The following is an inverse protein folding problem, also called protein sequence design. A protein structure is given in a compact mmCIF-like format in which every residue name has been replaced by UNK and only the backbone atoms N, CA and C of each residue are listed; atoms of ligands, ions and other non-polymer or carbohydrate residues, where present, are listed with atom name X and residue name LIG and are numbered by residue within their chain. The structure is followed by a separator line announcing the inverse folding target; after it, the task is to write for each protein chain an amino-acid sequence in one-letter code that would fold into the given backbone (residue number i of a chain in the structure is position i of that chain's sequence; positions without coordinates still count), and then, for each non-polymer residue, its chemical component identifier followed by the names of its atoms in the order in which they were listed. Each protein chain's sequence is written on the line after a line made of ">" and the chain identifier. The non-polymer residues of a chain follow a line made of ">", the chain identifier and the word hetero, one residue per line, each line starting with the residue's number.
data_IF_031159946728
#
_entry.id   IF_031159946728
#
_cell.length_a   1.000
_cell.length_b   1.000
_cell.length_c   1.000
_cell.angle_alpha   90.00
_cell.angle_beta   90.00
_cell.angle_gamma   90.00
#
_symmetry.space_group_name_H-M   'P 1'
#
loop_
_entity.id
_entity.type
_entity.pdbx_description
1 polymer ?
#
# COMPACT_ATOMS: atom_id res chain seq x y z
N UNK A 1 -11.15 10.42 -15.33
CA UNK A 1 -11.11 10.50 -14.17
C UNK A 1 -11.14 12.33 -12.98
N UNK A 2 -12.19 11.86 -11.99
CA UNK A 2 -12.24 13.70 -11.18
C UNK A 2 -12.24 12.96 -10.06
N UNK A 3 -10.91 14.12 -9.24
CA UNK A 3 -10.79 13.80 -7.63
C UNK A 3 -12.23 14.11 -7.08
N UNK A 4 -12.99 13.51 -6.45
CA UNK A 4 -14.34 13.63 -5.45
C UNK A 4 -13.50 14.69 -4.39
N UNK A 5 -12.80 13.78 -3.50
CA UNK A 5 -11.87 14.05 -2.25
C UNK A 5 -10.41 13.91 -1.94
N UNK A 6 -10.12 13.94 -1.03
CA UNK A 6 -8.42 13.65 -0.88
C UNK A 6 -8.54 12.27 -1.27
N UNK A 7 -9.32 11.46 -0.80
CA UNK A 7 -8.90 9.59 -1.14
C UNK A 7 -9.93 9.17 -2.10
N UNK A 8 -10.83 9.99 -2.78
CA UNK A 8 -11.49 9.23 -3.86
C UNK A 8 -11.79 9.81 -5.06
N UNK A 9 -12.03 9.25 -6.32
CA UNK A 9 -11.96 10.11 -7.42
C UNK A 9 -13.64 9.13 -8.29
N UNK A 10 -13.94 9.95 -9.05
CA UNK A 10 -14.94 9.66 -9.90
C UNK A 10 -14.47 8.71 -11.07
N UNK A 11 -14.10 7.91 -11.48
CA UNK A 11 -13.56 7.08 -12.77
C UNK A 11 -15.10 7.16 -13.66
N UNK A 12 -15.20 7.89 -14.85
CA UNK A 12 -16.60 7.52 -15.49
C UNK A 12 -16.27 7.22 -17.08
N UNK A 13 -16.89 6.15 -18.30
CA UNK A 13 -16.98 5.76 -19.32
C UNK A 13 -18.10 5.97 -20.07
N UNK A 14 -18.03 5.83 -21.12
CA UNK A 14 -19.09 5.74 -22.05
C UNK A 14 -19.58 4.32 -21.91
N UNK A 15 -21.50 4.85 -22.28
CA UNK A 15 -21.88 3.32 -21.80
C UNK A 15 -22.12 2.02 -22.79
N UNK A 16 -21.48 1.17 -22.84
CA UNK A 16 -21.72 0.02 -24.12
C UNK A 16 -22.93 0.08 -24.68
N UNK A 17 -22.79 -0.26 -26.07
CA UNK A 17 -23.86 -0.34 -26.63
C UNK A 17 -24.28 -1.80 -26.93
N UNK A 18 -23.35 -2.73 -26.08
CA UNK A 18 -23.53 -4.62 -26.41
C UNK A 18 -24.86 -4.57 -25.18
N UNK A 19 -25.80 -5.17 -25.59
CA UNK A 19 -26.87 -5.56 -24.50
C UNK A 19 -26.55 -6.80 -23.66
N UNK A 20 -25.89 -7.44 -24.39
CA UNK A 20 -24.94 -8.88 -23.19
C UNK A 20 -24.63 -8.20 -21.89
N UNK A 21 -23.68 -7.21 -22.32
CA UNK A 21 -22.80 -6.54 -21.17
C UNK A 21 -24.04 -5.65 -20.54
N UNK A 22 -25.21 -5.03 -20.81
CA UNK A 22 -25.89 -3.97 -20.80
C UNK A 22 -26.83 -4.97 -19.18
N UNK A 23 -27.73 -5.92 -19.64
CA UNK A 23 -27.70 -7.06 -18.77
C UNK A 23 -26.59 -8.19 -18.23
N UNK A 24 -26.79 -8.27 -16.66
CA UNK A 24 -26.02 -9.05 -16.27
C UNK A 24 -24.15 -8.91 -16.59
N UNK A 25 -23.85 -8.03 -17.44
CA UNK A 25 -22.45 -7.90 -17.56
C UNK A 25 -22.13 -7.36 -16.48
N UNK A 26 -20.73 -7.04 -16.48
CA UNK A 26 -19.54 -6.20 -15.38
C UNK A 26 -18.78 -5.61 -15.88
N UNK A 27 -18.33 -4.46 -15.54
CA UNK A 27 -17.25 -3.68 -16.13
C UNK A 27 -15.81 -3.62 -14.32
N UNK A 28 -15.08 -4.10 -15.26
CA UNK A 28 -13.52 -4.73 -14.13
C UNK A 28 -12.82 -3.73 -14.23
N UNK A 29 -12.53 -3.54 -12.73
CA UNK A 29 -11.85 -2.00 -12.54
C UNK A 29 -9.80 -2.12 -12.39
N UNK A 30 -9.20 -2.63 -13.01
CA UNK A 30 -7.95 -2.78 -12.68
C UNK A 30 -6.85 -1.31 -12.59
N UNK A 31 -5.69 -1.87 -11.62
CA UNK A 31 -4.77 -0.35 -11.41
C UNK A 31 -3.39 -1.18 -11.52
N UNK A 32 -2.36 -0.31 -12.10
CA UNK A 32 -0.96 -0.52 -12.00
C UNK A 32 -0.48 0.63 -11.46
N UNK A 33 0.35 0.59 -10.55
CA UNK A 33 1.41 1.74 -10.10
C UNK A 33 2.04 2.40 -11.19
N UNK A 34 2.31 2.03 -12.02
CA UNK A 34 3.53 2.57 -13.27
C UNK A 34 2.50 3.62 -13.67
N UNK A 35 2.96 4.81 -14.17
CA UNK A 35 2.80 5.88 -14.58
C UNK A 35 2.88 6.48 -16.00
N UNK A 36 4.18 5.88 -16.31
CA UNK A 36 4.99 5.79 -17.75
C UNK A 36 4.52 5.26 -19.02
N UNK A 37 2.82 4.96 -19.06
CA UNK A 37 1.85 3.98 -19.66
C UNK A 37 2.31 2.44 -20.34
N UNK A 38 3.38 2.03 -19.50
CA UNK A 38 4.29 0.34 -19.87
C UNK A 38 3.04 -0.54 -19.10
N UNK A 39 2.08 0.02 -18.84
CA UNK A 39 1.08 -0.97 -17.83
C UNK A 39 0.00 -1.71 -18.90
N UNK A 40 -0.35 -2.83 -18.12
CA UNK A 40 -0.97 -3.84 -19.07
C UNK A 40 -2.06 -4.29 -18.60
N UNK A 41 -3.24 -4.62 -18.96
CA UNK A 41 -4.36 -5.50 -18.03
C UNK A 41 -3.58 -6.83 -17.50
N UNK A 42 -2.36 -7.49 -17.57
CA UNK A 42 -2.83 -8.43 -17.49
C UNK A 42 -1.36 -8.31 -16.27
N UNK A 43 -0.64 -6.84 -16.53
CA UNK A 43 0.79 -6.72 -14.94
C UNK A 43 -0.46 -5.58 -14.70
N UNK A 44 -1.83 -6.07 -13.94
CA UNK A 44 -2.72 -4.80 -13.40
C UNK A 44 -3.57 -5.91 -12.02
N UNK A 45 -3.95 -5.07 -11.21
CA UNK A 45 -4.62 -5.47 -9.98
C UNK A 45 -5.63 -4.92 -9.91
N UNK A 46 -6.99 -5.89 -9.33
CA UNK A 46 -7.88 -5.16 -9.35
C UNK A 46 -8.24 -3.84 -8.30
N UNK A 47 -8.80 -2.86 -8.55
CA UNK A 47 -8.91 -1.42 -7.83
C UNK A 47 -10.09 -1.50 -6.69
N UNK A 48 -11.16 -1.98 -7.70
CA UNK A 48 -12.36 -2.04 -7.11
C UNK A 48 -12.86 -3.39 -7.08
N UNK A 49 -13.77 -4.08 -6.78
CA UNK A 49 -15.00 -5.25 -7.03
C UNK A 49 -15.86 -4.42 -8.45
N UNK A 50 -15.34 -5.57 -9.10
CA UNK A 50 -16.79 -5.52 -10.69
C UNK A 50 -17.84 -4.61 -10.49
N UNK A 51 -18.07 -3.81 -10.97
CA UNK A 51 -19.26 -2.79 -11.06
C UNK A 51 -20.51 -3.44 -12.02
N UNK A 52 -21.74 -3.26 -11.58
CA UNK A 52 -22.23 -3.83 -13.18
C UNK A 52 -22.21 -2.73 -14.47
N UNK A 53 -22.85 -3.73 -15.90
CA UNK A 53 -22.13 -3.45 -16.82
C UNK A 53 -23.03 -2.57 -17.35
N UNK A 54 -24.13 -1.91 -16.78
CA UNK A 54 -24.70 -0.97 -17.56
C UNK A 54 -24.42 0.31 -16.62
N UNK A 55 -23.25 0.11 -15.92
CA UNK A 55 -22.52 1.55 -14.76
C UNK A 55 -22.06 2.22 -15.83
N UNK A 56 -22.31 3.53 -15.74
CA UNK A 56 -21.07 4.96 -16.49
C UNK A 56 -20.41 5.53 -15.64
N UNK A 57 -20.07 4.99 -14.41
CA UNK A 57 -19.27 5.70 -13.35
C UNK A 57 -19.12 4.38 -12.36
N UNK A 58 -17.78 4.80 -11.68
CA UNK A 58 -17.84 4.14 -10.49
C UNK A 58 -16.68 4.87 -9.31
N UNK A 59 -17.20 4.94 -8.03
CA UNK A 59 -15.95 5.69 -6.93
C UNK A 59 -15.07 4.62 -6.97
N UNK A 60 -13.66 5.01 -6.98
CA UNK A 60 -12.26 4.54 -6.84
C UNK A 60 -11.77 5.52 -6.54
N UNK A 61 -10.83 4.61 -4.75
CA UNK A 61 -10.07 5.18 -4.46
C UNK A 61 -8.72 6.22 -5.25
N UNK A 62 -8.19 7.51 -4.85
CA UNK A 62 -7.55 8.29 -5.52
C UNK A 62 -6.10 8.08 -5.20
N UNK A 63 -5.66 7.02 -6.55
CA UNK A 63 -4.04 6.53 -6.61
C UNK A 63 -3.52 7.08 -7.79
N UNK A 64 -1.86 6.99 -7.25
CA UNK A 64 -1.41 7.09 -8.69
C UNK A 64 -1.23 6.29 -9.21
N UNK A 65 -1.39 5.82 -10.53
CA UNK A 65 -0.95 5.10 -11.42
C UNK A 65 -1.72 5.35 -13.14
N UNK A 66 -1.77 3.39 -13.38
CA UNK A 66 -2.16 3.98 -14.89
C UNK A 66 -3.83 2.78 -14.35
N UNK A 67 -5.09 3.31 -14.39
CA UNK A 67 -6.01 2.68 -14.34
C UNK A 67 -7.13 2.29 -15.40
N UNK A 68 -6.94 0.58 -15.86
CA UNK A 68 -7.76 0.37 -16.57
C UNK A 68 -9.09 -0.10 -16.48
N UNK A 69 -10.23 -0.31 -17.61
CA UNK A 69 -11.36 -1.22 -18.00
C UNK A 69 -11.37 -1.77 -18.71
N UNK A 70 -12.39 -2.94 -18.12
CA UNK A 70 -12.58 -4.34 -19.17
C UNK A 70 -14.77 -4.15 -19.11
N UNK A 71 -15.05 -4.55 -19.80
CA UNK A 71 -16.41 -5.14 -20.37
C UNK A 71 -16.36 -6.62 -20.54
N UNK A 72 -16.81 -7.33 -19.31
CA UNK A 72 -17.42 -8.83 -19.25
C UNK A 72 -19.46 -8.64 -19.59
N UNK A 73 -19.80 -9.78 -20.74
CA UNK A 73 -20.69 -10.34 -20.96
C UNK A 73 -21.70 -11.01 -19.88
N UNK A 74 -22.44 -11.22 -20.01
CA UNK A 74 -23.27 -12.53 -18.92
C UNK A 74 -22.86 -14.38 -19.29
N UNK A 75 -21.99 -14.18 -20.22
CA UNK A 75 -21.31 -15.77 -20.65
C UNK A 75 -19.68 -15.30 -19.58
N UNK A 76 -19.61 -14.29 -19.29
CA UNK A 76 -17.96 -14.13 -18.92
C UNK A 76 -16.85 -13.77 -19.93
N UNK A 77 -17.23 -13.57 -20.82
CA UNK A 77 -15.93 -12.97 -21.87
C UNK A 77 -16.06 -11.69 -21.86
N UNK A 78 -14.94 -11.35 -21.88
CA UNK A 78 -14.19 -9.47 -21.59
C UNK A 78 -13.36 -9.37 -22.90
N UNK A 79 -14.32 -8.21 -22.68
CA UNK A 79 -13.86 -7.03 -23.95
C UNK A 79 -12.04 -7.26 -24.25
N UNK A 80 -11.97 -7.82 -26.19
CA UNK A 80 -10.20 -7.69 -26.13
C UNK A 80 -9.67 -6.63 -25.20
N UNK A 81 -9.38 -5.64 -25.83
CA UNK A 81 -8.93 -4.76 -25.58
C UNK A 81 -9.00 -3.78 -24.23
N UNK A 82 -8.29 -3.43 -23.32
CA UNK A 82 -8.65 -2.64 -21.83
C UNK A 82 -8.51 -0.86 -22.58
N UNK A 83 -9.61 -0.37 -22.15
CA UNK A 83 -9.05 0.68 -22.20
C UNK A 83 -8.52 1.97 -20.66
N UNK A 84 -7.67 2.45 -20.56
CA UNK A 84 -6.78 3.09 -19.39
C UNK A 84 -7.10 4.59 -19.62
N UNK A 85 -6.23 4.99 -18.74
CA UNK A 85 -6.20 6.86 -18.17
C UNK A 85 -5.09 6.45 -17.32
N UNK A 86 -4.14 7.14 -16.75
CA UNK A 86 -3.06 7.67 -16.51
C UNK A 86 -3.77 8.78 -15.11
N UNK A 87 -3.39 8.80 -14.03
CA UNK A 87 -3.53 9.31 -12.91
C UNK A 87 -2.02 9.87 -12.31
N UNK A 88 -1.70 10.95 -12.23
CA UNK A 88 -0.55 11.61 -11.77
C UNK A 88 -1.05 12.45 -10.32
N UNK A 89 -0.08 12.48 -9.35
CA UNK A 89 -0.61 13.15 -8.29
C UNK A 89 0.99 14.73 -8.65
N UNK A 90 0.62 16.20 -8.48
CA UNK A 90 1.71 16.73 -7.96
C UNK A 90 2.05 16.50 -6.88
N UNK A 91 3.38 16.29 -6.75
CA UNK A 91 3.95 15.81 -5.50
C UNK A 91 3.51 16.94 -3.87
N UNK A 92 2.59 16.36 -3.33
CA UNK A 92 2.21 16.71 -2.22
C UNK A 92 2.94 17.51 -1.20
N UNK A 93 3.16 18.64 -1.62
CA UNK A 93 4.00 19.45 -0.53
C UNK A 93 2.92 19.49 1.29
N UNK A 94 4.02 18.81 1.98
CA UNK A 94 3.25 18.99 3.19
C UNK A 94 2.77 17.31 3.72
N UNK A 95 3.06 16.52 3.09
CA UNK A 95 3.36 14.54 3.57
C UNK A 95 4.84 14.33 4.26
N UNK A 96 4.84 13.39 4.84
CA UNK A 96 6.32 12.60 5.07
C UNK A 96 5.79 11.30 5.07
N UNK A 97 6.54 10.39 3.94
CA UNK A 97 6.87 9.80 3.76
C UNK A 97 7.69 8.78 5.07
N UNK A 98 7.07 7.79 5.76
CA UNK A 98 8.46 7.47 7.16
C UNK A 98 8.24 6.15 6.40
N UNK A 99 7.82 5.38 5.65
CA UNK A 99 8.41 4.25 4.76
C UNK A 99 8.07 3.81 3.57
N UNK A 100 8.70 3.17 2.52
CA UNK A 100 8.25 2.26 1.43
C UNK A 100 9.08 1.24 2.05
N UNK A 101 7.73 0.09 2.67
CA UNK A 101 8.35 -1.05 2.13
C UNK A 101 8.63 -2.13 1.13
N UNK A 102 9.16 -2.93 0.81
CA UNK A 102 9.49 -3.23 -0.62
C UNK A 102 9.93 -4.89 -0.36
N UNK A 103 9.06 -5.88 0.09
CA UNK A 103 9.77 -7.59 -0.23
C UNK A 103 10.54 -7.63 -1.02
N UNK A 104 10.21 -7.59 -2.50
CA UNK A 104 11.23 -7.58 -3.57
C UNK A 104 12.53 -7.00 -3.34
N UNK A 105 12.77 -6.08 -3.14
CA UNK A 105 13.99 -5.38 -2.54
C UNK A 105 14.88 -5.80 -1.38
N UNK A 106 14.14 -7.11 -0.86
CA UNK A 106 15.12 -7.36 0.37
C UNK A 106 16.15 -8.77 0.06
N UNK A 107 17.28 -8.71 0.73
CA UNK A 107 18.29 -9.94 0.43
C UNK A 107 18.16 -11.16 1.56
N UNK A 108 17.56 -12.11 1.17
CA UNK A 108 17.10 -12.45 -0.24
C UNK A 108 15.91 -12.04 -0.12
N UNK A 109 15.15 -11.88 -1.74
CA UNK A 109 14.14 -10.76 -1.79
C UNK A 109 13.00 -12.07 -1.05
N UNK A 110 11.95 -11.57 -0.70
CA UNK A 110 10.56 -11.95 -0.59
C UNK A 110 10.88 -13.33 0.93
N UNK A 111 11.20 -12.09 1.95
CA UNK A 111 11.99 -13.38 3.26
C UNK A 111 10.32 -13.46 4.14
N UNK A 112 9.19 -13.26 3.74
CA UNK A 112 8.08 -13.77 4.37
C UNK A 112 7.77 -14.97 4.22
N UNK A 113 6.38 -15.47 4.90
CA UNK A 113 6.04 -16.84 5.00
C UNK A 113 5.27 -17.13 3.48
N UNK A 114 5.92 -18.10 2.88
CA UNK A 114 5.33 -18.15 1.66
C UNK A 114 4.16 -19.74 1.66
N UNK A 115 3.40 -20.17 1.08
CA UNK A 115 2.53 -21.01 1.37
C UNK A 115 1.97 -21.26 -0.37
N UNK A 116 2.55 -22.53 -1.07
CA UNK A 116 2.58 -23.00 -2.60
C UNK A 116 3.17 -21.76 -3.09
N UNK A 117 3.91 -21.24 -3.08
CA UNK A 117 4.90 -19.94 -3.98
C UNK A 117 5.95 -20.16 -3.28
N UNK A 118 7.12 -19.48 -4.66
CA UNK A 118 8.04 -19.14 -4.54
C UNK A 118 8.96 -17.93 -5.12
N UNK A 119 9.92 -18.04 -4.78
CA UNK A 119 10.88 -16.54 -5.50
C UNK A 119 11.62 -17.40 -6.45
N UNK A 120 11.38 -17.18 -7.38
CA UNK A 120 12.18 -17.76 -8.80
C UNK A 120 13.02 -16.85 -9.44
N UNK A 121 14.31 -16.88 -9.10
CA UNK A 121 15.64 -16.59 -8.90
C UNK A 121 16.19 -16.06 -10.99
N UNK A 122 15.29 -16.96 -11.57
CA UNK A 122 15.32 -16.65 -13.59
C UNK A 122 14.38 -15.25 -13.49
N UNK A 123 13.33 -15.24 -12.81
CA UNK A 123 12.18 -14.29 -13.41
C UNK A 123 12.18 -13.55 -12.13
N UNK A 124 13.15 -12.63 -11.16
CA UNK A 124 13.52 -12.58 -10.25
C UNK A 124 11.74 -11.47 -9.57
N UNK A 125 11.31 -13.11 -9.55
CA UNK A 125 9.40 -12.76 -9.08
C UNK A 125 9.34 -13.72 -8.15
N UNK A 126 8.20 -13.37 -7.45
CA UNK A 126 7.51 -14.36 -6.23
C UNK A 126 6.42 -15.40 -7.58
N UNK A 127 6.21 -16.14 -7.50
CA UNK A 127 5.22 -17.02 -8.65
C UNK A 127 4.44 -18.13 -7.63
N UNK A 128 3.27 -18.56 -8.04
CA UNK A 128 2.41 -19.51 -7.64
C UNK A 128 3.65 -21.07 -7.77
N UNK A 129 3.37 -21.71 -6.47
CA UNK A 129 4.05 -23.06 -6.97
C UNK A 129 3.24 -23.70 -8.19
N UNK A 130 3.97 -24.65 -8.82
CA UNK A 130 3.47 -26.07 -9.65
C UNK A 130 3.40 -27.55 -8.58
N UNK A 131 2.54 -28.10 -9.32
CA UNK A 131 2.56 -29.15 -8.81
C UNK A 131 3.71 -30.36 -9.26
N UNK A 132 4.24 -31.53 -8.52
CA UNK A 132 5.65 -31.62 -8.50
C UNK A 132 6.39 -31.79 -9.77
N UNK A 133 7.31 -30.82 -10.12
CA UNK A 133 8.00 -31.21 -11.04
C UNK A 133 9.20 -32.13 -11.36
N UNK A 134 9.66 -32.82 -12.33
CA UNK A 134 9.89 -33.77 -12.86
C UNK A 134 11.22 -33.92 -12.04
N UNK A 135 12.07 -33.01 -11.91
CA UNK A 135 13.09 -32.65 -11.18
C UNK A 135 13.41 -33.44 -9.97
N UNK A 136 12.53 -32.82 -9.63
CA UNK A 136 11.95 -33.02 -7.73
C UNK A 136 11.59 -34.42 -7.27
N UNK A 137 11.51 -35.21 -8.67
CA UNK A 137 11.52 -36.66 -8.18
C UNK A 137 12.47 -37.73 -8.42
N UNK A 138 12.44 -38.15 -6.54
CA UNK A 138 13.82 -39.04 -6.52
C UNK A 138 13.55 -40.31 -7.29
N UNK A 139 12.41 -40.56 -7.76
CA UNK A 139 11.94 -42.08 -8.64
C UNK A 139 11.50 -41.49 -9.50
N UNK A 140 11.20 -42.64 -10.34
CA UNK A 140 10.14 -42.09 -11.66
C UNK A 140 8.95 -43.13 -11.17
N UNK A 141 9.19 -44.15 -10.67
CA UNK A 141 8.24 -44.70 -10.22
C UNK A 141 7.17 -44.54 -9.03
N UNK A 142 7.44 -43.16 -8.10
CA UNK A 142 6.54 -42.77 -7.30
C UNK A 142 5.48 -40.95 -8.26
N UNK A 143 5.81 -41.00 -9.38
CA UNK A 143 4.76 -40.58 -10.02
C UNK A 143 3.36 -40.70 -10.28
N UNK A 144 2.66 -40.22 -9.46
CA UNK A 144 1.39 -40.73 -9.51
C UNK A 144 0.49 -40.40 -11.07
N UNK A 145 1.24 -39.08 -11.78
CA UNK A 145 0.13 -39.06 -12.83
C UNK A 145 1.50 -38.15 -13.43
N UNK A 146 1.38 -38.36 -14.86
CA UNK A 146 2.97 -37.64 -15.69
C UNK A 146 2.01 -36.65 -16.57
N UNK A 147 0.72 -36.87 -16.36
CA UNK A 147 -0.10 -35.60 -17.31
C UNK A 147 -0.49 -33.85 -16.24
N UNK A 148 -0.14 -34.27 -14.71
CA UNK A 148 -0.18 -33.04 -14.04
C UNK A 148 1.18 -32.80 -13.42
N UNK A 149 1.98 -33.48 -13.78
CA UNK A 149 3.59 -32.25 -13.33
C UNK A 149 3.73 -31.12 -14.32
N UNK A 150 4.45 -30.39 -13.20
CA UNK A 150 4.15 -29.31 -13.34
C UNK A 150 3.04 -27.89 -14.27
N UNK A 151 1.91 -28.84 -13.41
CA UNK A 151 0.15 -27.60 -13.14
C UNK A 151 0.51 -26.84 -12.10
N UNK A 152 0.04 -25.73 -12.68
CA UNK A 152 0.01 -24.53 -11.57
C UNK A 152 -0.87 -24.72 -10.35
N UNK A 153 -0.25 -24.60 -9.41
CA UNK A 153 -1.77 -24.71 -8.27
C UNK A 153 -2.56 -23.65 -7.87
N UNK A 154 -3.80 -23.77 -8.45
CA UNK A 154 -4.52 -22.71 -7.87
C UNK A 154 -4.91 -22.03 -7.28
N UNK A 155 -3.95 -21.57 -6.02
CA UNK A 155 -4.20 -20.65 -5.23
C UNK A 155 -2.70 -20.72 -3.84
N UNK A 156 -2.26 -20.05 -3.88
CA UNK A 156 -0.87 -19.73 -3.26
C UNK A 156 -1.20 -18.24 -2.38
N UNK A 157 -0.30 -18.12 -1.17
CA UNK A 157 -0.19 -16.75 -0.16
C UNK A 157 1.12 -16.40 0.18
N UNK A 158 1.35 -15.14 0.13
CA UNK A 158 2.72 -14.77 0.63
C UNK A 158 2.43 -13.53 1.96
N UNK A 159 2.61 -13.99 2.89
CA UNK A 159 2.86 -12.91 4.24
C UNK A 159 4.00 -12.33 4.40
N UNK A 160 3.94 -10.99 4.53
CA UNK A 160 5.08 -10.35 5.02
C UNK A 160 5.50 -10.69 6.21
N UNK A 161 7.41 -10.02 6.22
CA UNK A 161 8.15 -10.99 7.21
C UNK A 161 7.57 -9.78 8.36
N UNK A 162 7.37 -8.77 8.24
CA UNK A 162 7.33 -8.03 9.54
C UNK A 162 5.90 -6.83 9.48
N UNK A 163 5.00 -7.12 10.38
CA UNK A 163 3.91 -5.76 10.71
C UNK A 163 4.50 -4.55 10.37
N UNK A 164 3.98 -3.57 9.87
CA UNK A 164 4.11 -2.30 10.26
C UNK A 164 3.75 -1.64 11.62
N UNK A 165 4.06 -1.69 12.11
CA UNK A 165 4.39 -1.13 14.12
C UNK A 165 4.46 0.65 13.84
N UNK A 166 3.48 1.31 14.07
CA UNK A 166 3.16 3.44 14.80
C UNK A 166 3.84 3.37 15.94
N UNK A 167 3.76 2.56 16.90
CA UNK A 167 4.21 2.57 17.70
C UNK A 167 2.88 2.72 19.13
N UNK A 168 1.86 3.35 18.50
CA UNK A 168 0.80 4.16 19.00
C UNK A 168 -0.34 4.21 17.80
N UNK A 169 -2.00 4.26 18.41
CA UNK A 169 -2.90 4.68 17.57
C UNK A 169 -2.46 5.49 16.61
N UNK A 170 -2.46 5.75 15.01
CA UNK A 170 -2.56 6.88 14.32
C UNK A 170 -3.50 7.08 12.89
N UNK A 171 -3.92 7.98 12.70
CA UNK A 171 -4.39 8.16 10.76
C UNK A 171 -3.24 8.34 9.98
N UNK A 172 -3.06 7.55 9.43
CA UNK A 172 -2.62 7.69 7.93
C UNK A 172 -2.98 7.49 6.64
N UNK A 173 -1.74 7.92 5.50
CA UNK A 173 -2.38 6.80 4.53
C UNK A 173 -1.72 5.86 4.43
N UNK A 174 -2.02 4.88 3.25
CA UNK A 174 -1.23 3.69 3.21
C UNK A 174 -1.27 3.38 1.74
N UNK A 175 -0.38 3.38 0.58
CA UNK A 175 -0.28 3.09 -0.56
C UNK A 175 0.13 2.06 -1.28
N UNK A 176 -0.45 1.10 -1.62
CA UNK A 176 0.23 -0.15 -2.13
C UNK A 176 1.20 0.07 -3.28
N UNK A 177 2.12 -1.04 -2.97
CA UNK A 177 2.90 -1.20 -3.76
C UNK A 177 2.88 -2.70 -4.59
N UNK A 178 2.38 -2.43 -5.75
CA UNK A 178 1.44 -4.12 -6.33
C UNK A 178 2.10 -3.96 -7.49
N UNK A 179 3.11 -4.81 -7.98
CA UNK A 179 2.76 -5.00 -9.65
C UNK A 179 2.97 -6.60 -10.17
N UNK A 180 1.97 -6.64 -10.65
CA UNK A 180 1.90 -8.06 -11.00
C UNK A 180 1.84 -8.19 -12.53
N UNK A 181 2.40 -9.83 -13.17
CA UNK A 181 2.48 -10.11 -14.64
C UNK A 181 1.74 -11.52 -14.77
N UNK A 182 1.00 -11.72 -15.67
CA UNK A 182 0.79 -13.04 -15.87
C UNK A 182 1.44 -13.33 -16.91
N UNK A 183 1.89 -14.67 -17.49
CA UNK A 183 2.20 -15.42 -18.37
C UNK A 183 2.35 -17.29 -18.39
N UNK A 184 2.80 -17.51 -19.40
CA UNK A 184 2.83 -18.80 -19.45
C UNK A 184 3.97 -19.24 -19.20
N UNK A 185 4.42 -20.42 -18.13
CA UNK A 185 5.55 -20.79 -17.22
C UNK A 185 6.04 -21.76 -19.11
N UNK A 186 5.09 -22.33 -19.65
CA UNK A 186 5.29 -23.75 -20.74
C UNK A 186 4.44 -23.23 -21.52
N UNK A 187 4.34 -22.22 -22.29
CA UNK A 187 3.67 -21.93 -23.85
C UNK A 187 5.09 -22.33 -24.90
N UNK A 188 5.11 -23.91 -24.79
CA UNK A 188 6.05 -24.28 -26.00
C UNK A 188 5.36 -24.55 -27.25
N UNK A 189 5.82 -24.01 -28.19
CA UNK A 189 4.98 -23.83 -29.81
C UNK A 189 4.96 -25.81 -29.80
N UNK A 190 5.21 -26.81 -29.54
CA UNK A 190 4.64 -27.86 -29.20
C UNK A 190 3.31 -28.14 -28.72
N UNK A 191 2.58 -27.27 -27.96
CA UNK A 191 1.18 -26.87 -27.61
C UNK A 191 0.31 -26.46 -28.50
N UNK A 192 0.95 -25.59 -29.68
CA UNK A 192 0.05 -25.00 -30.49
C UNK A 192 -0.78 -26.01 -31.52
N UNK A 193 -1.51 -26.35 -32.00
CA UNK A 193 -2.33 -27.23 -32.87
C UNK A 193 -2.55 -26.30 -34.12
N UNK A 194 -2.50 -24.85 -34.21
CA UNK A 194 -2.57 -23.57 -35.29
C UNK A 194 -1.03 -24.04 -36.33
N UNK A 195 -1.50 -23.63 -37.44
CA UNK A 195 -0.42 -23.24 -38.41
C UNK A 195 0.26 -21.48 -37.94
N UNK A 196 2.04 -21.76 -37.91
CA UNK A 196 2.53 -20.97 -37.34
C UNK A 196 2.37 -19.38 -38.25
N UNK A 197 1.95 -19.12 -39.38
CA UNK A 197 1.80 -18.33 -39.67
C UNK A 197 -0.17 -17.22 -39.78
N UNK A 198 -0.68 -18.04 -39.02
CA UNK A 198 -1.99 -17.74 -38.50
C UNK A 198 -1.68 -17.55 -36.46
N UNK A 199 -0.49 -17.39 -36.33
CA UNK A 199 -0.25 -16.98 -34.66
C UNK A 199 0.13 -15.61 -35.15
N UNK A 200 -0.60 -14.69 -33.98
CA UNK A 200 -0.53 -13.54 -34.15
C UNK A 200 0.59 -13.04 -32.76
N UNK A 201 1.33 -13.82 -32.49
CA UNK A 201 2.02 -13.76 -31.14
C UNK A 201 2.71 -15.00 -30.94
N UNK A 202 4.71 -15.14 -30.88
CA UNK A 202 5.18 -15.76 -30.65
C UNK A 202 5.26 -15.82 -29.53
N UNK A 203 5.10 -15.23 -28.54
CA UNK A 203 5.15 -15.34 -26.63
C UNK A 203 4.16 -15.20 -26.58
N UNK A 204 2.78 -16.40 -27.03
CA UNK A 204 1.90 -16.60 -26.43
C UNK A 204 0.48 -16.04 -26.03
N UNK A 205 -0.35 -16.26 -26.42
CA UNK A 205 -1.71 -15.77 -25.81
C UNK A 205 -1.75 -14.87 -24.45
N UNK A 206 -2.72 -13.92 -24.44
CA UNK A 206 -2.67 -12.83 -23.08
C UNK A 206 -3.23 -13.86 -21.75
N UNK A 207 -2.09 -13.89 -20.94
CA UNK A 207 -2.69 -15.00 -20.00
C UNK A 207 -3.77 -14.09 -19.66
N UNK A 208 -4.89 -14.38 -18.96
CA UNK A 208 -5.84 -13.86 -18.35
C UNK A 208 -6.76 -14.48 -16.94
N UNK A 209 -6.17 -15.94 -17.07
CA UNK A 209 -6.89 -16.80 -15.86
C UNK A 209 -6.29 -16.87 -14.34
N UNK A 210 -5.53 -15.62 -14.76
CA UNK A 210 -4.97 -15.46 -13.06
C UNK A 210 -5.12 -13.47 -12.48
N UNK A 211 -4.80 -14.56 -11.32
CA UNK A 211 -5.09 -12.64 -9.93
C UNK A 211 -4.56 -12.73 -9.06
N UNK A 212 -4.11 -11.59 -8.43
CA UNK A 212 -3.28 -11.51 -7.76
C UNK A 212 -3.85 -10.18 -6.49
N UNK A 213 -4.22 -10.40 -4.89
CA UNK A 213 -4.74 -9.66 -4.21
C UNK A 213 -3.92 -9.18 -2.91
N UNK A 214 -3.75 -8.09 -2.40
CA UNK A 214 -2.89 -7.97 -1.70
C UNK A 214 -4.36 -7.12 -0.58
N UNK A 215 -3.70 -8.28 0.62
CA UNK A 215 -4.77 -7.78 1.90
C UNK A 215 -4.26 -7.36 3.09
N UNK A 216 -5.08 -6.54 3.94
CA UNK A 216 -4.36 -6.19 5.40
C UNK A 216 -5.40 -6.77 6.40
N UNK A 217 -4.60 -6.76 7.54
CA UNK A 217 -5.11 -6.60 8.56
C UNK A 217 -4.82 -5.69 9.93
N UNK A 218 -5.12 -4.84 10.82
CA UNK A 218 -4.62 -4.46 11.91
C UNK A 218 -5.07 -4.70 13.05
N UNK A 219 -4.52 -4.24 14.11
CA UNK A 219 -4.42 -4.24 15.33
C UNK A 219 -4.58 -2.82 16.11
N UNK A 220 -5.16 -2.46 17.14
CA UNK A 220 -4.45 -1.39 18.25
C UNK A 220 -3.60 -2.12 18.96
N UNK A 221 -3.47 -3.26 19.34
CA UNK A 221 -2.41 -3.84 20.58
C UNK A 221 -1.41 -3.66 20.27
N UNK A 222 0.24 -4.07 21.03
CA UNK A 222 1.40 -3.93 20.73
C UNK A 222 1.57 -5.33 20.00
N UNK A 223 2.22 -5.38 18.74
CA UNK A 223 2.49 -6.46 17.66
C UNK A 223 3.69 -6.80 18.62
N UNK A 224 4.54 -7.05 19.17
CA UNK A 224 5.65 -7.63 19.65
C UNK A 224 5.10 -8.15 21.19
N UNK A 225 3.33 -8.21 21.61
CA UNK A 225 3.67 -9.03 22.53
C UNK A 225 1.89 -10.32 21.78
N UNK A 226 1.24 -10.74 21.99
CA UNK A 226 -0.05 -10.87 22.18
C UNK A 226 -1.02 -10.22 21.25
N UNK A 227 -0.87 -9.54 19.89
CA UNK A 227 -1.91 -9.12 19.54
C UNK A 227 -3.43 -9.71 18.94
N UNK A 228 -4.38 -8.91 19.13
CA UNK A 228 -5.61 -9.47 18.25
C UNK A 228 -5.72 -8.88 17.25
N UNK A 229 -5.55 -9.51 15.91
CA UNK A 229 -5.53 -8.18 14.90
C UNK A 229 -7.42 -8.76 14.55
N UNK A 230 -7.76 -7.88 13.68
CA UNK A 230 -9.16 -8.10 12.91
C UNK A 230 -8.77 -8.81 11.76
N UNK A 231 -10.25 -9.11 10.81
CA UNK A 231 -10.22 -9.93 9.51
C UNK A 231 -9.55 -9.64 8.93
N UNK A 232 -9.27 -10.31 8.08
CA UNK A 232 -8.20 -10.05 6.70
C UNK A 232 -9.05 -9.44 5.78
N UNK A 233 -8.96 -7.86 5.29
CA UNK A 233 -9.49 -6.98 4.40
C UNK A 233 -8.23 -6.85 3.22
N UNK A 234 -9.04 -7.04 1.75
CA UNK A 234 -8.39 -6.45 0.71
C UNK A 234 -7.83 -5.12 0.72
N UNK A 235 -6.47 -5.23 0.64
CA UNK A 235 -5.89 -4.01 0.60
C UNK A 235 -6.02 -2.77 -0.82
N UNK A 236 -6.88 -1.90 -0.30
CA UNK A 236 -7.01 -0.84 -1.38
C UNK A 236 -6.23 0.33 -0.71
N UNK A 237 -5.17 1.29 -1.56
CA UNK A 237 -4.99 2.49 -1.20
C UNK A 237 -5.99 3.01 -0.50
N UNK A 238 -5.48 4.11 0.69
CA UNK A 238 -6.44 4.70 1.41
C UNK A 238 -6.18 5.53 2.75
N UNK A 239 -6.53 6.39 3.48
CA UNK A 239 -6.15 6.22 5.18
C UNK A 239 -6.84 5.29 5.86
N UNK A 240 -6.25 4.82 7.04
CA UNK A 240 -6.79 4.09 7.83
C UNK A 240 -5.75 4.69 9.27
N UNK A 241 -6.47 3.66 10.03
CA UNK A 241 -6.33 4.41 11.41
C UNK A 241 -6.57 2.91 12.28
N UNK A 242 -5.14 2.82 12.92
CA UNK A 242 -4.60 1.56 14.07
C UNK A 242 -3.70 1.97 14.07
N UNK A 243 -2.85 0.67 15.19
CA UNK A 243 -1.38 0.81 15.79
C UNK A 243 -0.34 0.20 15.04
N UNK A 244 -0.91 -1.06 14.02
CA UNK A 244 0.05 -1.99 13.58
C UNK A 244 -0.70 -2.70 12.31
N UNK A 245 -0.35 -2.93 11.53
CA UNK A 245 -0.91 -3.46 10.22
C UNK A 245 -0.24 -4.39 9.69
N UNK A 246 -0.31 -5.72 9.14
CA UNK A 246 0.04 -7.06 8.34
C UNK A 246 -0.20 -7.10 7.31
N UNK A 247 0.14 -7.75 6.40
CA UNK A 247 -0.19 -7.64 5.04
C UNK A 247 0.34 -9.03 4.32
N UNK A 248 -0.56 -9.45 3.72
CA UNK A 248 -0.31 -10.48 2.49
C UNK A 248 -0.49 -10.93 1.34
N UNK A 249 -0.17 -11.06 0.30
CA UNK A 249 -0.44 -10.89 -0.83
C UNK A 249 -1.35 -12.64 -1.17
N UNK A 250 -2.41 -12.72 -1.97
CA UNK A 250 -3.02 -14.24 -2.76
C UNK A 250 -2.99 -13.67 -3.67
N UNK A 251 -2.42 -15.48 -4.60
CA UNK A 251 -2.40 -15.11 -5.85
C UNK A 251 -3.35 -16.94 -6.48
N UNK A 252 -3.78 -16.42 -7.45
CA UNK A 252 -4.93 -17.42 -7.66
C UNK A 252 -4.60 -17.42 -9.02
N UNK A 253 -4.63 -19.03 -9.75
CA UNK A 253 -4.51 -19.57 -11.10
C UNK A 253 -6.43 -20.02 -11.38
N UNK A 254 -6.73 -20.03 -12.25
CA UNK A 254 -7.82 -20.78 -12.78
C UNK A 254 -7.88 -21.87 -14.01
N UNK A 255 -6.26 -21.21 -14.39
CA UNK A 255 -5.85 -22.14 -15.37
C UNK A 255 -4.54 -23.01 -14.93
N UNK A 256 -4.15 -24.25 -14.87
CA UNK A 256 -3.17 -25.02 -14.40
C UNK A 256 -2.37 -24.54 -15.56
N UNK A 257 -2.33 -24.38 -16.26
CA UNK A 257 -1.13 -23.83 -17.55
C UNK A 257 -0.95 -22.10 -17.35
N UNK A 258 -1.55 -21.44 -16.67
CA UNK A 258 -1.30 -19.97 -16.36
C UNK A 258 -0.70 -19.58 -14.80
N UNK A 259 0.46 -19.01 -14.66
CA UNK A 259 1.26 -18.32 -13.62
C UNK A 259 1.04 -16.85 -13.66
N UNK A 260 0.66 -16.51 -12.55
CA UNK A 260 0.90 -14.70 -12.11
C UNK A 260 2.25 -14.73 -11.15
N UNK A 261 3.03 -13.54 -11.48
CA UNK A 261 3.74 -13.10 -11.02
C UNK A 261 4.12 -12.34 -10.35
N UNK A 262 4.59 -11.51 -9.18
CA UNK A 262 4.35 -10.20 -8.14
C UNK A 262 6.27 -9.80 -8.61
N UNK A 263 6.46 -8.56 -9.28
CA UNK A 263 7.44 -7.91 -9.43
C UNK A 263 7.75 -6.86 -8.46
N UNK A 264 6.57 -6.17 -8.10
CA UNK A 264 6.85 -5.23 -6.87
C UNK A 264 5.87 -5.92 -5.52
N UNK A 265 6.37 -6.01 -4.78
CA UNK A 265 5.64 -6.45 -3.56
C UNK A 265 5.91 -5.26 -2.57
N UNK A 266 4.57 -4.38 -2.23
CA UNK A 266 5.05 -3.54 -1.02
C UNK A 266 4.07 -2.39 -0.27
N UNK A 267 4.45 -1.46 0.48
CA UNK A 267 3.69 -0.26 0.79
C UNK A 267 4.32 0.83 1.19
N UNK A 268 3.87 1.79 0.96
CA UNK A 268 4.34 3.35 0.99
C UNK A 268 3.00 4.08 1.89
N UNK A 269 3.67 4.15 3.88
CA UNK A 269 3.15 4.96 4.40
C UNK A 269 3.16 6.51 4.90
N UNK A 270 2.36 6.97 4.69
CA UNK A 270 2.41 8.30 4.87
C UNK A 270 1.67 9.41 5.93
N UNK A 271 2.40 10.31 6.71
CA UNK A 271 1.65 11.36 7.47
C UNK A 271 1.54 12.44 6.89
N UNK A 272 0.07 13.34 7.51
CA UNK A 272 -0.01 14.40 6.95
C UNK A 272 0.58 15.61 7.65
N UNK A 273 1.18 16.15 7.42
CA UNK A 273 1.51 17.38 7.88
C UNK A 273 0.45 18.62 9.19
N UNK A 274 0.52 18.45 10.27
CA UNK A 274 0.07 19.23 11.04
C UNK A 274 0.37 20.33 12.17
N UNK A 275 0.00 21.66 11.75
CA UNK A 275 0.01 22.28 12.54
C UNK A 275 -0.91 22.34 14.28
N UNK A 276 -0.20 22.35 15.39
CA UNK A 276 -1.09 22.90 16.90
C UNK A 276 -0.21 24.30 17.00
N UNK A 277 -1.11 25.07 17.63
CA UNK A 277 -1.21 26.42 18.43
C UNK A 277 -2.11 26.20 20.02
N UNK A 278 -1.60 27.34 20.49
CA UNK A 278 -2.16 27.31 22.19
C UNK A 278 -3.05 28.34 21.44
N UNK A 279 -4.05 27.86 22.78
CA UNK A 279 -5.64 28.39 22.42
C UNK A 279 -5.25 29.60 23.19
N UNK A 280 -4.40 30.18 23.46
CA UNK A 280 -4.18 31.48 24.45
C UNK A 280 -2.96 31.64 24.96
N UNK A 281 -2.70 32.38 25.58
CA UNK A 281 -1.69 33.11 26.51
C UNK A 281 -1.73 31.93 27.73
N UNK A 282 -0.40 31.14 27.85
CA UNK A 282 0.07 30.50 28.76
C UNK A 282 0.93 30.82 29.91
N UNK A 283 0.66 31.10 31.02
CA UNK A 283 1.63 31.55 32.14
C UNK A 283 3.02 30.45 32.14
N UNK A 284 4.68 30.96 32.11
CA UNK A 284 5.27 30.13 32.52
C UNK A 284 5.59 29.69 34.09
N UNK A 285 5.14 30.52 35.00
CA UNK A 285 5.37 30.36 35.89
C UNK A 285 6.78 30.89 36.33
N UNK A 286 7.04 30.48 37.67
CA UNK A 286 8.41 30.60 38.63
C UNK A 286 9.55 29.06 38.44
N UNK A 287 8.85 28.32 37.55
CA UNK A 287 9.56 26.94 37.52
C UNK A 287 9.71 26.23 35.97
N UNK A 288 10.25 25.09 35.37
CA UNK A 288 10.31 25.04 34.09
C UNK A 288 8.55 24.41 34.04
N UNK A 289 8.27 24.98 33.02
CA UNK A 289 6.47 24.57 32.42
C UNK A 289 6.46 23.53 31.15
N UNK A 290 5.94 22.53 31.67
CA UNK A 290 5.60 21.58 30.79
C UNK A 290 4.44 22.18 30.03
N UNK A 291 4.36 21.92 28.54
CA UNK A 291 3.15 22.16 27.59
C UNK A 291 3.00 20.68 26.91
N UNK A 292 1.98 20.26 26.65
CA UNK A 292 1.21 19.17 26.39
C UNK A 292 0.32 19.47 25.40
N UNK A 293 0.24 18.92 24.09
CA UNK A 293 -0.07 19.18 22.68
C UNK A 293 -1.58 18.60 23.14
N UNK A 294 -2.20 18.83 22.60
CA UNK A 294 -3.73 18.49 22.26
C UNK A 294 -4.06 16.81 21.77
N UNK A 295 -3.16 16.59 20.81
CA UNK A 295 -3.12 15.38 19.98
C UNK A 295 -1.61 14.96 19.80
N UNK A 296 -0.88 14.06 20.49
CA UNK A 296 0.43 13.24 20.19
C UNK A 296 0.94 13.55 18.78
N UNK A 297 2.09 13.94 18.25
CA UNK A 297 2.45 13.79 16.85
C UNK A 297 3.39 12.34 16.66
N UNK A 298 2.92 11.96 15.59
CA UNK A 298 4.48 10.84 15.37
C UNK A 298 6.08 11.20 15.05
N UNK A 299 6.52 10.74 16.13
CA UNK A 299 8.02 10.87 15.63
C UNK A 299 8.79 9.78 15.72
N UNK A 300 8.20 8.85 14.72
CA UNK A 300 9.00 7.74 14.23
C UNK A 300 9.24 6.13 15.48
N UNK A 301 9.50 5.91 15.14
CA UNK A 301 9.83 4.44 15.74
C UNK A 301 10.97 3.41 15.42
N UNK A 302 11.47 2.85 16.14
CA UNK A 302 12.70 1.84 15.55
C UNK A 302 12.69 0.85 14.36
N UNK A 303 11.22 0.49 14.17
CA UNK A 303 10.97 0.82 12.75
C UNK A 303 10.35 1.37 11.69
N UNK A 304 10.41 2.56 11.95
CA UNK A 304 9.91 3.85 11.09
C UNK A 304 10.51 4.91 11.20
N UNK A 305 11.99 5.00 11.06
CA UNK A 305 12.77 5.75 10.54
C UNK A 305 14.01 6.46 11.76
N UNK A 306 13.61 5.37 13.05
CA UNK A 306 14.19 5.72 14.03
C UNK A 306 13.40 6.49 15.03
N UNK A 307 13.48 5.98 16.17
CA UNK A 307 12.67 6.87 17.75
C UNK A 307 13.34 8.37 17.30
N UNK A 308 12.38 9.02 17.35
CA UNK A 308 12.58 10.37 17.58
C UNK A 308 13.16 11.09 16.26
N UNK A 309 13.43 10.54 15.10
CA UNK A 309 13.75 10.85 14.02
C UNK A 309 12.75 11.98 13.37
N UNK A 310 11.45 12.21 13.70
CA UNK A 310 10.33 12.98 13.48
C UNK A 310 9.80 14.17 14.11
N UNK A 311 11.07 14.62 15.24
CA UNK A 311 10.41 15.16 16.39
C UNK A 311 9.51 16.29 15.92
N UNK A 312 8.36 17.31 16.73
CA UNK A 312 7.55 18.34 15.80
C UNK A 312 8.93 19.47 16.37
N UNK A 313 8.95 20.65 15.09
CA UNK A 313 9.56 21.91 15.60
C UNK A 313 8.24 22.86 16.10
N UNK A 314 8.56 23.08 17.15
CA UNK A 314 8.19 24.49 18.47
C UNK A 314 8.89 25.75 18.36
N UNK A 315 8.33 26.77 17.95
CA UNK A 315 8.25 28.07 18.19
C UNK A 315 7.67 28.57 19.14
N UNK A 316 8.15 29.09 20.06
CA UNK A 316 7.62 30.09 21.21
C UNK A 316 7.30 31.35 21.10
N UNK A 317 6.62 32.26 20.92
CA UNK A 317 6.31 33.92 21.54
C UNK A 317 6.44 33.99 23.06
N UNK A 318 7.49 34.31 23.33
CA UNK A 318 7.08 35.24 24.60
C UNK A 318 7.03 36.67 24.94
N UNK A 319 5.99 36.93 26.00
CA UNK A 319 5.67 38.52 25.98
C UNK A 319 6.55 38.90 26.78
N UNK A 320 6.42 40.26 27.04
CA UNK A 320 6.93 41.16 27.53
C UNK A 320 8.47 40.73 28.13
N UNK A 321 9.00 39.96 27.52
CA UNK A 321 10.54 39.85 27.96
C UNK A 321 11.54 40.94 28.24
N UNK A 322 11.96 40.82 29.84
CA UNK A 322 12.87 41.75 30.44
C UNK A 322 14.10 41.90 30.07
N UNK A 323 15.02 42.84 30.40
CA UNK A 323 16.47 42.61 29.67
C UNK A 323 16.97 41.51 30.36
N UNK A 324 17.54 41.32 29.40
CA UNK A 324 18.73 40.01 30.24
C UNK A 324 17.95 38.45 30.51
N UNK A 325 16.38 38.98 30.10
CA UNK A 325 15.66 37.56 29.81
C UNK A 325 16.22 36.44 29.02
N UNK A 326 15.99 35.22 29.09
CA UNK A 326 16.39 34.22 27.80
C UNK A 326 14.82 33.22 27.75
N UNK A 327 14.70 32.64 26.93
CA UNK A 327 14.40 31.69 26.81
C UNK A 327 14.50 30.09 26.16
N UNK A 328 14.31 29.27 27.06
CA UNK A 328 14.65 27.75 26.53
C UNK A 328 14.15 27.13 26.46
N UNK A 329 14.09 26.72 25.45
CA UNK A 329 12.65 25.20 24.51
C UNK A 329 13.50 23.75 25.20
N UNK A 330 12.94 23.04 25.85
CA UNK A 330 13.84 21.65 25.95
C UNK A 330 12.92 20.36 26.01
N UNK A 331 13.45 19.46 26.50
CA UNK A 331 12.67 18.03 26.06
C UNK A 331 11.40 17.95 25.00
N UNK A 332 11.54 18.45 24.09
CA UNK A 332 10.36 18.14 22.65
C UNK A 332 10.06 16.61 22.48
N UNK A 333 9.02 15.92 22.37
CA UNK A 333 8.26 15.00 22.19
C UNK A 333 7.53 14.74 21.52
N UNK A 334 6.77 13.37 21.68
CA UNK A 334 5.63 13.44 20.52
C UNK A 334 4.61 14.10 21.50
N UNK A 335 4.22 14.15 22.87
CA UNK A 335 3.16 14.45 23.24
C UNK A 335 3.32 15.98 23.86
N UNK A 336 4.36 16.72 23.64
CA UNK A 336 4.74 18.21 24.34
C UNK A 336 5.97 18.39 24.25
N UNK A 337 6.30 19.79 25.10
CA UNK A 337 7.82 20.17 25.40
C UNK A 337 7.67 21.16 26.72
N UNK A 338 9.08 21.59 27.11
CA UNK A 338 9.41 22.03 28.21
C UNK A 338 9.88 23.54 27.75
N UNK A 339 9.29 24.61 28.88
CA UNK A 339 9.93 25.89 28.52
C UNK A 339 10.28 26.37 30.22
N UNK A 340 11.46 27.18 29.86
CA UNK A 340 12.11 28.01 30.63
C UNK A 340 12.09 29.32 30.66
N UNK A 341 11.66 30.60 30.98
CA UNK A 341 12.13 31.86 30.74
C UNK A 341 12.87 32.26 32.00
N UNK A 342 14.48 32.75 31.48
CA UNK A 342 14.88 32.42 32.44
C UNK A 342 15.36 34.41 32.77
N UNK A 343 15.74 34.69 33.88
CA UNK A 343 16.27 36.16 34.39
C UNK A 343 17.87 36.29 33.69
N UNK A 344 18.69 37.22 33.65
CA UNK A 344 19.95 37.23 33.78
C UNK A 344 20.75 36.33 34.56
N UNK A 345 19.69 35.94 36.08
CA UNK A 345 20.89 34.86 36.73
C UNK A 345 20.50 33.90 36.74
N UNK A 346 19.27 33.49 35.28
CA UNK A 346 19.25 32.02 35.45
C UNK A 346 18.25 31.68 36.25
N UNK A 347 17.22 32.47 36.82
CA UNK A 347 16.37 32.05 37.58
C UNK A 347 14.80 32.08 37.20
N UNK A 348 14.01 31.20 37.19
CA UNK A 348 12.96 30.97 36.22
C UNK A 348 11.86 32.32 36.72
N UNK A 349 11.48 33.63 35.54
CA UNK A 349 10.42 34.10 35.77
C UNK A 349 9.58 33.81 35.01
N UNK A 350 8.31 34.10 35.75
CA UNK A 350 6.82 34.26 35.30
C UNK A 350 6.53 35.24 33.87
N UNK A 351 6.26 34.65 32.73
CA UNK A 351 5.94 35.14 31.31
C UNK A 351 5.09 34.48 30.85
N UNK A 352 3.91 34.94 29.91
CA UNK A 352 2.83 34.45 29.53
C UNK A 352 3.65 34.36 27.92
N UNK A 353 3.10 33.16 27.35
CA UNK A 353 4.01 32.81 26.20
C UNK A 353 2.53 32.49 25.54
N UNK A 354 2.65 32.23 23.92
CA UNK A 354 2.17 31.19 22.63
C UNK A 354 3.05 30.40 22.57
N UNK A 355 2.60 29.39 21.48
CA UNK A 355 3.27 28.64 20.97
C UNK A 355 2.68 28.38 19.58
N UNK A 356 3.81 27.64 18.56
CA UNK A 356 3.35 26.84 17.66
C UNK A 356 3.96 25.66 17.47
N UNK A 357 3.14 24.38 17.49
CA UNK A 357 4.26 23.37 17.15
C UNK A 357 4.01 22.40 15.75
N UNK A 358 4.43 22.09 14.62
CA UNK A 358 4.47 22.13 13.58
C UNK A 358 5.53 20.36 13.37
N UNK A 359 4.78 19.19 12.90
CA UNK A 359 4.65 18.19 13.27
C UNK A 359 4.15 17.28 12.14
N UNK A 360 4.10 15.89 12.37
CA UNK A 360 3.39 14.85 11.63
C UNK A 360 2.34 14.03 12.00
N UNK A 361 1.73 13.50 11.57
CA UNK A 361 0.33 12.67 12.01
C UNK A 361 -0.37 13.10 13.61
N UNK A 362 -1.16 12.37 13.77
CA UNK A 362 -2.42 12.65 14.67
C UNK A 362 -2.65 11.63 15.57
N UNK A 363 -2.26 11.24 16.88
CA UNK A 363 -2.74 9.76 17.47
C UNK A 363 -4.21 10.45 17.52
N UNK A 364 -5.22 9.23 17.81
CA UNK A 364 -6.39 9.18 17.41
C UNK A 364 -6.94 8.66 18.89
#
# INVERSE_FOLDING_TARGET
>A
IEPISANSARLRWDQTVDLDVKVNGLVHIKHSNLTDGTATWPNSVDLIPAVAGNSTEAIVPLVAGEIFAKFEDDLGNKSTNATSVIMQFPDTLGRLAVQTRREDLDSPPFQGTKTDCFYDEDLDALIIDGDEQFDDQAEVDTISSFDTLGDILSSAEYQFVNALDLGARFSLDIQRRFVTRAFFPNDLIDSRTANVDTWNDFDGTEADAVNAKLYFRSTNDDPSGSPTYGAWQEFISGTFEARAFQFKAELNSSDVAQNILIDELGYQATFQRRQENSNGDIASGTSTKAVTFDKAFFTGTASLGGTNAYLPSVAVTVMNLGAGERVNVSSVSSTGFSIDVLDSGGSNVNRNFTYQAVGYGKAV
#
